data_IF_277384557405
#
_entry.id   IF_277384557405
#
_cell.length_a   1.000
_cell.length_b   1.000
_cell.length_c   1.000
_cell.angle_alpha   90.00
_cell.angle_beta   90.00
_cell.angle_gamma   90.00
#
_symmetry.space_group_name_H-M   'P 1'
#
loop_
_entity.id
_entity.type
_entity.pdbx_description
1 polymer ?
#
# COMPACT_ATOMS: atom_id res chain seq x y z
N UNK A 1 8.43 -12.54 -11.52
CA UNK A 1 8.11 -10.88 -11.25
C UNK A 1 6.76 -11.02 -10.48
N UNK A 2 6.36 -10.90 -9.62
CA UNK A 2 5.19 -10.49 -8.66
C UNK A 2 4.88 -9.21 -8.08
N UNK A 3 4.62 -8.10 -9.14
CA UNK A 3 3.90 -6.82 -8.73
C UNK A 3 2.95 -6.67 -8.12
N UNK A 4 3.04 -6.40 -6.82
CA UNK A 4 1.44 -6.17 -5.83
C UNK A 4 0.90 -5.06 -6.19
N UNK A 5 -0.26 -5.00 -7.12
CA UNK A 5 -0.51 -3.83 -7.45
C UNK A 5 -1.60 -3.68 -6.30
N UNK A 6 -1.76 -2.67 -5.78
CA UNK A 6 -2.15 -1.96 -4.23
C UNK A 6 -4.00 -1.81 -5.03
N UNK A 7 -5.17 -2.09 -4.55
CA UNK A 7 -6.20 -1.71 -5.12
C UNK A 7 -7.02 -0.71 -5.32
N UNK A 8 -7.69 -0.54 -6.04
CA UNK A 8 -8.46 0.53 -6.56
C UNK A 8 -9.46 1.65 -5.40
N UNK A 9 -9.57 2.75 -5.69
CA UNK A 9 -10.19 3.34 -4.88
C UNK A 9 -11.63 3.75 -3.65
N UNK A 10 -11.53 1.96 -3.81
CA UNK A 10 -12.70 1.58 -2.65
C UNK A 10 -11.78 1.43 -1.31
N UNK A 11 -11.69 2.32 -0.38
CA UNK A 11 -11.18 2.43 0.89
C UNK A 11 -11.70 2.72 1.94
N UNK A 12 -12.50 1.82 2.49
CA UNK A 12 -12.96 2.12 3.81
C UNK A 12 -12.65 2.81 4.87
N UNK A 13 -12.65 4.11 4.77
CA UNK A 13 -12.10 4.92 6.58
C UNK A 13 -12.93 4.14 7.61
N UNK A 14 -12.07 3.47 8.41
CA UNK A 14 -12.54 2.55 9.56
C UNK A 14 -11.84 3.12 10.99
N UNK A 15 -12.34 3.93 11.82
CA UNK A 15 -11.99 4.39 12.75
C UNK A 15 -11.27 5.87 12.55
N UNK A 16 -11.67 6.43 11.61
CA UNK A 16 -10.64 7.52 11.56
C UNK A 16 -9.41 7.12 10.78
N UNK A 17 -8.99 6.17 10.26
CA UNK A 17 -7.86 5.50 9.93
C UNK A 17 -8.04 5.01 8.20
N UNK A 18 -7.65 5.04 7.16
CA UNK A 18 -6.76 4.57 5.64
C UNK A 18 -6.92 3.01 6.17
N UNK A 19 -7.40 2.50 5.37
CA UNK A 19 -7.55 1.10 5.64
C UNK A 19 -6.85 0.20 3.85
N UNK A 20 -5.81 -0.08 3.79
CA UNK A 20 -5.67 -0.74 2.35
C UNK A 20 -5.64 -2.52 2.92
N UNK A 21 -6.42 -2.88 1.29
CA UNK A 21 -6.48 -4.62 1.79
C UNK A 21 -5.59 -4.90 0.23
N UNK A 22 -4.91 -5.76 0.33
CA UNK A 22 -3.78 -6.20 -0.21
C UNK A 22 -3.62 -7.73 -0.81
N UNK A 23 -3.98 -8.02 -1.68
CA UNK A 23 -4.23 -9.84 -1.89
C UNK A 23 -2.00 -10.46 -2.04
N UNK A 24 -2.14 -11.03 -0.88
CA UNK A 24 -0.44 -11.53 -0.75
C UNK A 24 -0.38 -12.43 -1.69
N UNK A 25 1.06 -12.26 -2.25
CA UNK A 25 1.27 -13.73 -3.72
C UNK A 25 1.55 -15.02 -2.69
N UNK A 26 2.01 -15.02 -1.26
CA UNK A 26 2.53 -16.34 -0.76
C UNK A 26 1.24 -17.29 -0.64
N UNK A 27 0.15 -16.49 0.10
CA UNK A 27 -0.91 -16.97 1.02
C UNK A 27 -2.05 -16.96 -0.22
N UNK A 28 -2.48 -16.32 -0.91
CA UNK A 28 -3.58 -16.20 -1.89
C UNK A 28 -4.41 -15.60 -0.89
N UNK A 29 -4.38 -14.67 -0.05
CA UNK A 29 -5.42 -14.18 0.60
C UNK A 29 -5.09 -13.14 1.10
N UNK A 30 -6.58 -12.24 0.98
CA UNK A 30 -6.67 -10.73 1.56
C UNK A 30 -6.43 -10.18 2.66
N UNK A 31 -4.90 -9.75 2.84
CA UNK A 31 -4.59 -9.04 4.21
C UNK A 31 -4.91 -7.35 3.96
N UNK A 32 -5.49 -7.18 5.24
CA UNK A 32 -6.01 -5.47 5.60
C UNK A 32 -4.61 -4.96 6.31
N UNK A 33 -4.47 -3.76 5.87
CA UNK A 33 -3.23 -2.68 6.64
C UNK A 33 -3.86 -1.64 6.50
N UNK A 34 -3.85 -1.16 8.06
CA UNK A 34 -4.40 0.00 9.06
C UNK A 34 -3.36 1.08 8.82
N UNK A 35 -3.51 2.10 8.28
CA UNK A 35 -2.87 3.23 7.97
C UNK A 35 -2.41 4.46 8.87
N UNK A 36 -1.47 5.19 9.25
CA UNK A 36 -1.73 6.61 9.62
C UNK A 36 -1.23 7.51 9.00
N UNK A 37 -2.22 8.80 8.72
CA UNK A 37 -1.90 9.31 7.31
C UNK A 37 -0.85 10.14 7.57
N UNK A 38 -0.56 11.33 9.37
CA UNK A 38 0.53 11.84 9.63
C UNK A 38 1.87 11.28 9.68
N UNK A 39 1.47 9.87 10.21
CA UNK A 39 3.00 9.31 10.85
C UNK A 39 3.90 8.13 10.04
N UNK A 40 3.45 8.05 9.05
CA UNK A 40 3.25 6.80 7.95
C UNK A 40 3.56 7.15 6.49
N UNK A 41 4.56 6.67 5.97
CA UNK A 41 4.54 7.14 4.75
C UNK A 41 4.76 5.67 3.62
N UNK A 42 4.38 6.29 2.40
CA UNK A 42 4.68 4.66 1.24
C UNK A 42 6.51 3.64 1.74
N UNK A 43 6.54 4.36 2.32
CA UNK A 43 7.99 3.42 2.71
C UNK A 43 7.15 2.25 3.86
N UNK A 44 6.71 3.02 4.72
CA UNK A 44 6.33 2.25 5.91
C UNK A 44 5.34 1.44 5.48
N UNK A 45 4.67 1.28 4.37
CA UNK A 45 3.72 0.73 3.85
C UNK A 45 4.43 -0.96 3.39
N UNK A 46 5.42 -0.29 2.55
CA UNK A 46 6.16 -1.44 1.73
C UNK A 46 6.93 -2.05 2.61
N UNK A 47 7.40 -1.76 3.36
CA UNK A 47 8.11 -2.66 4.66
C UNK A 47 6.90 -3.25 5.47
N UNK A 48 5.97 -3.08 5.91
CA UNK A 48 4.58 -3.96 6.38
C UNK A 48 4.76 -5.03 5.54
N UNK A 49 4.37 -4.38 4.12
CA UNK A 49 3.93 -5.42 3.09
C UNK A 49 5.03 -6.87 3.35
N UNK A 50 6.27 -6.71 3.26
CA UNK A 50 7.50 -7.49 2.79
C UNK A 50 7.60 -8.50 4.71
N UNK A 51 7.55 -7.56 5.64
CA UNK A 51 7.40 -8.19 6.50
C UNK A 51 6.28 -9.25 6.99
N UNK A 52 4.97 -8.83 6.65
CA UNK A 52 4.09 -10.05 6.42
C UNK A 52 3.60 -10.95 5.17
N UNK A 53 4.60 -10.38 4.13
CA UNK A 53 4.76 -11.46 2.95
C UNK A 53 6.19 -11.68 2.86
N UNK A 54 7.22 -12.37 3.40
CA UNK A 54 8.23 -12.94 2.77
C UNK A 54 8.82 -13.42 1.19
N UNK A 55 7.84 -13.89 0.77
CA UNK A 55 7.51 -14.25 -0.80
C UNK A 55 7.48 -12.47 -1.59
N UNK A 56 7.31 -11.30 -1.15
CA UNK A 56 7.38 -10.13 -1.44
C UNK A 56 8.89 -10.38 -1.90
N UNK A 57 9.85 -10.14 -3.17
CA UNK A 57 11.10 -9.70 -3.35
C UNK A 57 10.80 -8.04 -3.66
N UNK A 58 9.87 -7.61 -4.61
CA UNK A 58 9.56 -6.13 -4.68
C UNK A 58 8.08 -6.02 -4.56
N UNK A 59 8.26 -4.86 -3.85
CA UNK A 59 6.69 -3.63 -3.93
C UNK A 59 7.55 -2.25 -4.34
N UNK A 60 6.18 -1.73 -5.00
CA UNK A 60 6.33 -0.14 -5.02
C UNK A 60 5.06 0.23 -5.37
N UNK A 61 4.63 1.31 -5.09
CA UNK A 61 3.67 2.33 -5.24
C UNK A 61 3.77 2.77 -6.51
N UNK A 62 2.49 2.88 -7.22
CA UNK A 62 2.31 3.54 -8.68
C UNK A 62 1.44 4.82 -8.81
N UNK A 63 1.66 6.04 -9.76
CA UNK A 63 0.54 6.76 -10.11
C UNK A 63 0.02 6.18 -11.00
N UNK A 64 -1.15 6.98 -10.76
CA UNK A 64 -2.08 6.39 -12.31
C UNK A 64 -1.72 6.71 -14.11
N UNK A 65 -0.23 7.27 -13.86
CA UNK A 65 0.67 7.00 -15.29
C UNK A 65 1.63 6.21 -14.92
N UNK A 66 1.39 5.16 -14.09
CA UNK A 66 2.88 4.39 -14.28
C UNK A 66 3.89 4.55 -13.49
N UNK A 67 4.13 5.60 -12.92
CA UNK A 67 5.27 6.75 -11.89
C UNK A 67 5.12 5.93 -10.86
N UNK A 68 6.78 5.59 -10.51
CA UNK A 68 6.57 5.03 -8.86
C UNK A 68 6.49 6.48 -7.84
N UNK A 69 5.71 6.12 -7.08
CA UNK A 69 5.68 7.21 -5.78
C UNK A 69 6.88 6.70 -4.70
N UNK A 70 7.86 8.02 -4.77
CA UNK A 70 8.78 8.24 -3.79
C UNK A 70 8.24 7.38 -2.18
N UNK A 71 9.40 6.84 -1.76
CA UNK A 71 9.19 6.05 -0.32
C UNK A 71 8.74 6.97 0.33
N UNK A 72 8.86 8.10 0.67
CA UNK A 72 9.03 9.51 1.57
C UNK A 72 8.02 10.21 1.62
N UNK A 73 6.89 9.41 0.62
CA UNK A 73 5.96 10.43 0.22
C UNK A 73 4.57 9.98 1.69
N UNK A 74 4.07 10.78 2.58
CA UNK A 74 2.89 10.47 3.46
C UNK A 74 1.86 9.78 3.20
N UNK A 75 1.65 8.81 3.98
CA UNK A 75 -0.10 8.12 3.47
C UNK A 75 -0.94 9.36 3.24
N UNK A 76 -0.64 10.82 3.73
CA UNK A 76 -2.02 11.36 3.91
C UNK A 76 -2.25 12.20 2.35
N UNK A 77 -0.40 12.36 1.88
CA UNK A 77 -0.26 12.89 0.40
C UNK A 77 -0.76 11.51 -0.60
N UNK A 78 -0.45 10.50 -0.43
CA UNK A 78 -0.40 9.18 -0.96
C UNK A 78 -2.36 9.36 -1.42
N UNK A 79 -2.97 9.54 -0.80
CA UNK A 79 -4.89 9.41 -0.78
C UNK A 79 -5.47 10.02 -1.31
N UNK A 80 -4.72 11.47 -1.76
CA UNK A 80 -5.52 12.57 -2.42
C UNK A 80 -5.88 12.11 -3.75
N UNK A 81 -4.78 11.32 -4.57
CA UNK A 81 -5.25 10.69 -5.53
C UNK A 81 -4.98 8.82 -6.04
N UNK A 82 -5.19 8.65 -7.22
CA UNK A 82 -5.59 7.04 -7.11
C UNK A 82 -3.84 6.60 -7.72
N UNK A 83 -3.89 5.67 -7.02
CA UNK A 83 -2.69 4.82 -6.70
C UNK A 83 -2.76 3.35 -6.76
N UNK A 84 -1.58 2.70 -7.28
CA UNK A 84 -1.45 1.06 -7.79
C UNK A 84 -0.68 0.61 -7.15
#
# INVERSE_FOLDING_TARGET
>A
MRSLLAPRRDRPIREGLPHITVPLPSRNERCQFTLRPVTHSVGNFLDMLKDEDRGIDRAAVLNRDGVRIAASCSIETLMEDDFW
#
